data_IF_215115388334
#
_entry.id   IF_215115388334
#
_cell.length_a   1.000
_cell.length_b   1.000
_cell.length_c   1.000
_cell.angle_alpha   90.00
_cell.angle_beta   90.00
_cell.angle_gamma   90.00
#
_symmetry.space_group_name_H-M   'P 1'
#
loop_
_entity.id
_entity.type
_entity.pdbx_description
1 polymer ?
#
# COMPACT_ATOMS: atom_id res chain seq x y z
N UNK A 1 -47.75 15.66 -39.27
CA UNK A 1 -46.31 14.33 -39.23
C UNK A 1 -45.29 15.27 -38.48
N UNK A 2 -44.97 14.84 -37.48
CA UNK A 2 -44.34 15.00 -36.77
C UNK A 2 -42.89 14.97 -37.28
N UNK A 3 -41.89 16.08 -38.00
CA UNK A 3 -40.25 15.64 -37.95
C UNK A 3 -39.55 15.09 -36.89
N UNK A 4 -39.43 14.20 -37.36
CA UNK A 4 -38.17 13.66 -36.00
C UNK A 4 -36.89 13.63 -36.15
N UNK A 5 -36.92 15.07 -35.77
CA UNK A 5 -35.60 15.99 -35.99
C UNK A 5 -34.26 14.78 -35.06
N UNK A 6 -33.67 14.44 -36.04
CA UNK A 6 -32.62 13.31 -35.90
C UNK A 6 -30.96 14.42 -35.26
N UNK A 7 -30.30 13.55 -34.39
CA UNK A 7 -29.18 13.78 -34.20
C UNK A 7 -28.35 14.28 -35.27
N UNK A 8 -27.27 15.69 -35.50
CA UNK A 8 -26.92 15.21 -36.10
C UNK A 8 -25.08 14.82 -36.26
N UNK A 9 -24.48 14.54 -37.37
CA UNK A 9 -22.78 13.92 -37.14
C UNK A 9 -21.64 14.99 -36.35
N UNK A 10 -22.39 16.44 -36.63
CA UNK A 10 -21.77 17.47 -35.85
C UNK A 10 -21.60 17.41 -34.43
N UNK A 11 -23.15 17.28 -34.30
CA UNK A 11 -23.51 17.12 -32.54
C UNK A 11 -22.74 15.89 -31.76
N UNK A 12 -22.83 14.68 -32.70
CA UNK A 12 -21.85 13.52 -31.74
C UNK A 12 -20.32 13.54 -31.78
N UNK A 13 -19.49 14.23 -33.08
CA UNK A 13 -18.81 14.43 -33.27
C UNK A 13 -17.92 15.15 -31.84
N UNK A 14 -18.59 16.44 -31.59
CA UNK A 14 -18.71 17.63 -30.03
C UNK A 14 -18.73 16.58 -29.09
N UNK A 15 -19.89 15.78 -28.97
CA UNK A 15 -19.75 15.22 -27.66
C UNK A 15 -18.57 13.70 -27.52
N UNK A 16 -18.35 13.46 -28.65
CA UNK A 16 -17.04 12.59 -28.47
C UNK A 16 -15.63 13.07 -28.23
N UNK A 17 -15.40 14.47 -28.98
CA UNK A 17 -14.16 15.30 -28.25
C UNK A 17 -14.26 15.69 -27.09
N UNK A 18 -15.40 15.96 -25.63
CA UNK A 18 -15.23 16.26 -25.00
C UNK A 18 -15.34 15.10 -24.03
N UNK A 19 -16.45 13.91 -24.44
CA UNK A 19 -16.07 12.64 -23.89
C UNK A 19 -14.08 11.80 -23.45
N UNK A 20 -13.58 12.33 -24.74
CA UNK A 20 -12.07 11.92 -24.82
C UNK A 20 -11.21 12.91 -23.45
N UNK A 21 -11.46 14.15 -23.84
CA UNK A 21 -10.82 15.24 -23.34
C UNK A 21 -11.12 14.68 -21.39
N UNK A 22 -12.26 14.16 -21.12
CA UNK A 22 -12.45 13.92 -19.70
C UNK A 22 -11.98 12.70 -19.75
N UNK A 23 -11.89 11.79 -20.35
CA UNK A 23 -11.61 10.19 -20.45
C UNK A 23 -9.79 10.56 -19.68
N UNK A 24 -9.04 11.50 -20.74
CA UNK A 24 -7.89 11.26 -20.74
C UNK A 24 -7.73 11.86 -19.52
N UNK A 25 -8.29 12.31 -18.05
CA UNK A 25 -7.82 12.86 -17.02
C UNK A 25 -8.66 11.67 -16.44
N UNK A 26 -9.69 11.41 -16.18
CA UNK A 26 -10.13 10.70 -15.34
C UNK A 26 -10.16 9.26 -15.29
N UNK A 27 -9.16 8.79 -16.38
CA UNK A 27 -9.28 6.85 -16.44
C UNK A 27 -7.61 6.78 -15.34
N UNK A 28 -6.48 7.75 -15.85
CA UNK A 28 -5.78 7.73 -14.81
C UNK A 28 -5.59 7.92 -13.43
N UNK A 29 -6.71 9.04 -13.06
CA UNK A 29 -7.19 9.10 -11.65
C UNK A 29 -7.79 8.33 -11.48
N UNK A 30 -8.83 7.12 -11.47
CA UNK A 30 -9.40 5.93 -11.42
C UNK A 30 -8.92 5.29 -11.35
N UNK A 31 -7.42 4.59 -12.22
CA UNK A 31 -6.74 3.78 -12.15
C UNK A 31 -6.00 3.59 -10.52
N UNK A 32 -5.13 4.91 -10.56
CA UNK A 32 -5.02 5.01 -8.82
C UNK A 32 -6.15 5.05 -7.88
N UNK A 33 -6.88 6.13 -8.16
CA UNK A 33 -8.01 4.74 -6.58
C UNK A 33 -8.23 3.73 -6.75
N UNK A 34 -8.38 2.58 -7.52
CA UNK A 34 -8.40 0.92 -7.88
C UNK A 34 -7.31 0.79 -6.69
N UNK A 35 -6.02 1.48 -7.57
CA UNK A 35 -4.87 1.00 -6.62
C UNK A 35 -4.41 1.49 -4.92
N UNK A 36 -5.00 2.29 -4.65
CA UNK A 36 -4.90 2.70 -3.56
C UNK A 36 -5.89 1.78 -2.47
N UNK A 37 -7.31 1.68 -3.37
CA UNK A 37 -8.20 0.94 -2.47
C UNK A 37 -7.80 -0.85 -2.18
N UNK A 38 -7.09 -1.00 -3.36
CA UNK A 38 -6.28 -2.72 -3.37
C UNK A 38 -4.98 -2.37 -2.35
N UNK A 39 -4.40 -1.18 -2.10
CA UNK A 39 -3.33 -0.90 -1.09
C UNK A 39 -3.97 -1.15 0.11
N UNK A 40 -5.04 -0.28 0.28
CA UNK A 40 -5.26 -0.11 1.98
C UNK A 40 -6.01 -2.22 2.73
N UNK A 41 -6.07 -2.80 1.73
CA UNK A 41 -6.15 -4.32 1.84
C UNK A 41 -4.71 -5.01 2.64
N UNK A 42 -3.47 -4.35 1.69
CA UNK A 42 -2.19 -4.56 2.14
C UNK A 42 -2.03 -4.11 3.79
N UNK A 43 -2.20 -2.94 3.38
CA UNK A 43 -2.04 -2.39 5.22
C UNK A 43 -3.13 -2.72 6.27
N UNK A 44 -4.08 -3.52 5.92
CA UNK A 44 -5.02 -4.49 7.02
C UNK A 44 -3.62 -5.98 7.57
N UNK A 45 -3.58 -6.39 6.10
CA UNK A 45 -2.97 -7.42 6.17
C UNK A 45 -1.17 -7.62 6.94
N UNK A 46 -0.72 -6.30 7.03
CA UNK A 46 0.93 -6.05 7.48
C UNK A 46 0.47 -5.41 9.22
N UNK A 47 -1.13 -5.29 9.51
CA UNK A 47 -1.41 -4.78 10.97
C UNK A 47 -1.17 -5.70 12.30
N UNK A 48 -1.30 -6.96 12.07
CA UNK A 48 -0.69 -8.06 12.90
C UNK A 48 0.57 -7.95 13.13
N UNK A 49 1.45 -7.77 11.86
CA UNK A 49 2.93 -7.81 11.91
C UNK A 49 3.31 -6.22 12.71
N UNK A 50 2.42 -5.57 12.35
CA UNK A 50 3.28 -4.00 13.11
C UNK A 50 3.25 -4.68 14.54
N UNK A 51 2.21 -4.92 14.89
CA UNK A 51 1.70 -5.54 16.26
C UNK A 51 2.47 -6.19 17.12
N UNK A 52 3.08 -7.15 16.48
CA UNK A 52 3.97 -8.40 16.86
C UNK A 52 5.47 -7.54 17.17
N UNK A 53 6.03 -7.09 15.99
CA UNK A 53 6.88 -5.85 16.35
C UNK A 53 6.86 -4.97 17.48
N UNK A 54 5.81 -4.55 17.47
CA UNK A 54 5.56 -3.46 18.59
C UNK A 54 5.53 -3.94 19.71
N UNK A 55 5.03 -4.96 20.18
CA UNK A 55 4.90 -5.59 21.61
C UNK A 55 6.61 -6.35 21.84
N UNK A 56 7.10 -7.16 20.31
CA UNK A 56 8.14 -7.29 20.77
C UNK A 56 9.64 -6.38 20.94
N UNK A 57 9.41 -5.10 20.47
CA UNK A 57 9.89 -4.06 21.26
C UNK A 57 9.97 -3.35 22.58
N UNK A 58 8.57 -3.47 22.97
CA UNK A 58 8.12 -3.29 24.62
C UNK A 58 9.10 -4.72 25.21
N UNK A 59 9.05 -5.69 25.19
CA UNK A 59 9.51 -6.56 25.58
C UNK A 59 11.29 -6.47 25.67
N UNK A 60 11.45 -5.95 24.57
CA UNK A 60 13.12 -5.46 24.05
C UNK A 60 13.77 -4.91 24.81
N UNK A 61 13.09 -3.87 25.22
CA UNK A 61 13.65 -2.81 25.85
C UNK A 61 13.93 -1.60 24.91
N UNK A 62 13.11 -1.50 23.71
CA UNK A 62 13.08 -0.81 22.30
C UNK A 62 14.15 -1.27 21.55
N UNK A 63 15.31 -2.21 21.42
CA UNK A 63 16.56 -2.41 20.83
C UNK A 63 15.37 -3.24 19.98
N UNK A 64 15.88 -2.54 18.25
CA UNK A 64 14.81 -2.84 17.29
C UNK A 64 15.79 -4.17 16.56
N UNK A 65 17.15 -4.06 17.00
CA UNK A 65 18.00 -5.55 16.72
C UNK A 65 17.15 -6.90 17.17
N UNK A 66 16.43 -6.91 18.38
CA UNK A 66 15.88 -7.86 18.79
C UNK A 66 14.55 -8.01 18.30
N UNK A 67 14.18 -7.67 17.38
CA UNK A 67 12.93 -7.59 16.62
C UNK A 67 12.90 -7.45 15.19
N UNK A 68 13.90 -7.88 14.27
CA UNK A 68 14.43 -7.37 12.99
C UNK A 68 14.06 -9.11 12.17
N UNK A 69 14.00 -10.53 12.65
CA UNK A 69 13.74 -11.52 12.07
C UNK A 69 12.26 -12.09 12.29
N UNK A 70 11.69 -13.17 12.07
CA UNK A 70 10.18 -13.62 12.16
C UNK A 70 11.05 -14.66 13.57
N UNK A 71 11.90 -15.12 13.33
CA UNK A 71 12.64 -15.82 14.28
C UNK A 71 12.65 -15.52 15.82
N UNK A 72 13.25 -14.23 15.58
CA UNK A 72 12.96 -13.22 17.25
C UNK A 72 11.41 -12.41 17.85
N UNK A 73 10.54 -12.65 16.63
CA UNK A 73 9.23 -12.37 16.76
C UNK A 73 8.52 -13.54 17.47
N UNK A 74 8.55 -14.91 17.08
CA UNK A 74 8.61 -16.24 17.04
C UNK A 74 8.94 -16.41 18.46
N UNK A 75 9.86 -16.08 19.32
CA UNK A 75 10.42 -16.59 20.08
C UNK A 75 10.16 -15.33 21.53
N UNK A 76 9.29 -13.82 21.25
CA UNK A 76 9.31 -12.80 22.11
C UNK A 76 8.16 -13.02 21.91
N UNK A 77 7.10 -12.99 20.75
CA UNK A 77 5.30 -13.12 21.09
C UNK A 77 4.84 -13.91 20.52
N UNK A 78 5.37 -15.17 19.91
CA UNK A 78 4.88 -16.12 19.81
C UNK A 78 4.61 -16.03 18.06
N UNK A 79 4.62 -14.47 17.52
CA UNK A 79 4.46 -14.58 16.27
C UNK A 79 4.64 -15.39 15.24
N UNK A 80 4.17 -16.54 14.52
CA UNK A 80 4.71 -17.59 13.83
C UNK A 80 5.04 -17.64 12.53
N UNK A 81 4.60 -16.59 12.11
CA UNK A 81 4.78 -16.50 10.50
C UNK A 81 4.38 -15.04 9.62
N UNK A 82 5.39 -14.45 8.79
CA UNK A 82 4.79 -13.02 7.98
C UNK A 82 3.93 -13.56 6.97
N UNK A 83 3.00 -12.96 6.31
CA UNK A 83 1.85 -13.38 5.91
C UNK A 83 2.06 -13.74 3.86
N UNK A 84 1.80 -14.35 4.15
CA UNK A 84 1.73 -15.46 2.33
C UNK A 84 1.13 -14.41 1.27
N UNK A 85 1.79 -14.94 0.08
CA UNK A 85 1.65 -14.07 -1.06
C UNK A 85 0.04 -13.99 -1.29
N UNK A 86 -0.66 -12.88 -1.50
CA UNK A 86 -2.11 -12.95 -2.17
C UNK A 86 -2.00 -12.09 -3.88
N UNK A 87 -3.59 -11.74 -3.65
CA UNK A 87 -3.97 -11.55 -5.44
C UNK A 87 -3.23 -9.20 -5.08
N UNK A 88 -3.11 -8.89 -4.14
CA UNK A 88 -2.35 -7.51 -3.98
C UNK A 88 -0.89 -7.66 -3.65
N UNK A 89 -0.68 -8.70 -2.27
CA UNK A 89 0.73 -8.42 -1.34
C UNK A 89 1.31 -9.56 -2.27
N UNK A 90 2.57 -8.98 -2.65
CA UNK A 90 3.73 -10.19 -3.39
C UNK A 90 4.47 -10.88 -2.25
N UNK A 91 4.76 -9.97 -1.21
CA UNK A 91 5.79 -10.31 -0.23
C UNK A 91 5.62 -9.56 0.82
N UNK A 92 6.39 -9.95 2.35
CA UNK A 92 6.22 -9.13 3.79
C UNK A 92 7.46 -9.51 3.50
N UNK A 93 8.42 -8.99 4.54
CA UNK A 93 10.46 -9.37 4.61
C UNK A 93 10.30 -7.95 5.93
N UNK A 94 11.03 -8.41 6.88
CA UNK A 94 11.65 -8.08 7.86
C UNK A 94 13.18 -7.26 7.21
N UNK A 95 13.36 -5.92 7.47
CA UNK A 95 14.93 -5.85 7.47
C UNK A 95 15.56 -5.72 8.82
N UNK A 96 16.98 -6.24 8.60
CA UNK A 96 17.43 -6.76 9.60
C UNK A 96 18.18 -5.53 10.47
N UNK A 97 18.47 -5.01 11.88
CA UNK A 97 18.99 -4.11 12.56
C UNK A 97 17.86 -3.09 12.39
N UNK A 98 17.18 -2.59 12.03
CA UNK A 98 16.10 -1.75 12.13
C UNK A 98 14.66 -1.81 12.04
N UNK A 99 14.45 -3.57 12.09
CA UNK A 99 13.12 -4.11 12.40
C UNK A 99 12.17 -3.29 11.36
N UNK A 100 12.32 -2.82 9.89
CA UNK A 100 11.19 -2.32 9.17
C UNK A 100 10.82 -3.38 8.22
N UNK A 101 9.37 -3.25 7.86
CA UNK A 101 8.31 -3.84 7.64
C UNK A 101 8.30 -3.66 5.85
N UNK A 102 8.75 -4.07 5.26
CA UNK A 102 8.91 -4.48 3.42
C UNK A 102 7.80 -5.06 3.34
N UNK A 103 6.91 -4.37 2.66
CA UNK A 103 5.53 -5.24 1.81
C UNK A 103 5.63 -4.78 0.39
N UNK A 104 5.97 -5.75 -0.48
CA UNK A 104 5.92 -5.65 -1.78
C UNK A 104 4.94 -5.86 -2.45
N UNK A 105 3.89 -5.15 -3.03
CA UNK A 105 2.91 -5.02 -3.83
C UNK A 105 2.93 -5.78 -4.87
N UNK A 106 1.50 -6.81 -5.79
CA UNK A 106 1.94 -7.42 -7.07
C UNK A 106 1.66 -6.43 -7.95
N UNK A 107 1.63 -6.87 -9.36
CA UNK A 107 1.58 -5.67 -10.54
C UNK A 107 0.24 -5.59 -10.64
N UNK A 108 -0.90 -6.04 -9.51
CA UNK A 108 -2.28 -5.62 -9.48
C UNK A 108 -2.23 -4.31 -8.74
N UNK A 109 -1.28 -4.22 -8.21
CA UNK A 109 -1.26 -2.69 -7.62
C UNK A 109 -0.21 -1.98 -7.63
N UNK A 110 0.50 -2.00 -8.74
CA UNK A 110 1.23 -1.29 -9.92
C UNK A 110 3.09 -1.69 -9.45
N UNK A 111 3.66 -2.76 -8.52
CA UNK A 111 4.51 -3.45 -8.07
C UNK A 111 4.96 -2.86 -7.15
N UNK A 112 4.18 -1.44 -6.23
CA UNK A 112 5.04 -0.61 -5.23
C UNK A 112 5.48 -1.46 -4.12
N UNK A 113 7.05 -0.81 -3.18
CA UNK A 113 7.46 -1.43 -2.14
C UNK A 113 7.21 -0.02 -1.36
N UNK A 114 6.30 -0.40 -0.27
CA UNK A 114 5.79 -0.29 1.08
C UNK A 114 6.80 -0.17 2.20
N UNK A 115 7.64 0.77 2.80
CA UNK A 115 8.57 0.64 4.08
C UNK A 115 8.00 0.75 5.13
N UNK A 116 7.80 -0.08 6.09
CA UNK A 116 7.15 0.41 7.71
C UNK A 116 8.33 0.57 8.59
N UNK A 117 9.20 1.19 8.98
CA UNK A 117 9.68 1.46 9.82
C UNK A 117 9.28 1.73 11.19
N UNK A 118 9.62 1.25 12.43
CA UNK A 118 9.60 1.91 13.68
C UNK A 118 10.73 2.57 14.21
N UNK A 119 10.19 3.82 14.82
CA UNK A 119 11.19 4.59 15.53
C UNK A 119 10.85 4.53 17.01
N UNK A 120 12.12 4.13 17.93
CA UNK A 120 12.09 4.09 18.95
C UNK A 120 12.84 5.19 19.99
N UNK A 121 12.69 6.65 19.34
CA UNK A 121 13.40 7.35 20.05
C UNK A 121 12.96 8.01 21.23
N UNK A 122 11.46 7.78 21.55
CA UNK A 122 10.54 7.88 22.90
C UNK A 122 10.25 6.58 23.41
N UNK A 123 11.08 6.29 24.69
CA UNK A 123 11.32 5.07 25.73
C UNK A 123 9.21 4.66 25.70
N UNK A 124 8.65 5.69 25.48
CA UNK A 124 7.18 4.80 26.15
C UNK A 124 6.07 5.03 24.54
N UNK A 125 6.70 5.30 23.51
CA UNK A 125 6.27 5.31 21.95
C UNK A 125 6.64 4.75 21.22
N UNK A 126 6.26 4.06 20.04
CA UNK A 126 6.34 3.39 18.81
C UNK A 126 5.68 4.41 17.32
N UNK A 127 6.31 4.57 17.07
CA UNK A 127 6.25 5.71 15.69
C UNK A 127 6.34 5.10 14.44
N UNK A 128 5.33 4.53 14.01
CA UNK A 128 5.83 3.86 12.75
C UNK A 128 5.91 4.89 11.39
N UNK A 129 7.00 4.86 10.58
CA UNK A 129 7.44 6.09 9.47
C UNK A 129 6.87 4.84 8.20
N UNK A 130 6.12 5.41 6.93
CA UNK A 130 6.25 4.58 5.48
C UNK A 130 6.71 5.20 4.87
N UNK A 131 7.39 4.56 4.28
CA UNK A 131 8.04 5.28 3.12
C UNK A 131 7.92 4.32 1.78
N UNK A 132 7.12 5.44 0.78
CA UNK A 132 6.78 4.14 -0.61
C UNK A 132 7.69 4.23 -1.72
N UNK A 133 8.77 3.14 -2.29
CA UNK A 133 9.47 2.91 -3.47
C UNK A 133 9.35 2.22 -4.57
N UNK A 134 9.68 2.28 -5.88
CA UNK A 134 9.20 1.75 -6.68
C UNK A 134 9.21 2.94 -8.02
N UNK A 135 9.15 2.16 -9.23
CA UNK A 135 8.63 3.46 -10.57
C UNK A 135 7.38 3.71 -10.35
N UNK A 136 7.11 5.16 -10.42
CA UNK A 136 5.40 5.40 -10.99
C UNK A 136 4.74 4.81 -9.25
N UNK A 137 5.54 4.48 -8.48
CA UNK A 137 5.03 4.72 -6.89
C UNK A 137 4.61 5.83 -6.13
N UNK A 138 3.65 6.29 -5.77
CA UNK A 138 3.20 7.97 -5.25
C UNK A 138 2.06 7.56 -4.19
N UNK A 139 2.04 8.30 -3.68
CA UNK A 139 1.33 8.33 -2.32
C UNK A 139 -0.11 8.95 -2.83
N UNK A 140 -0.29 8.91 -4.22
CA UNK A 140 -1.94 9.04 -4.55
C UNK A 140 -1.91 7.38 -5.13
N UNK A 141 -1.15 6.75 -5.08
CA UNK A 141 -1.20 5.08 -5.49
C UNK A 141 -1.14 3.93 -4.31
N UNK A 142 -0.30 4.60 -3.37
CA UNK A 142 -0.30 3.41 -2.03
C UNK A 142 -0.94 4.21 -0.86
N UNK A 143 -1.28 5.48 -1.05
CA UNK A 143 -1.82 6.30 0.29
C UNK A 143 -0.94 6.95 1.44
N UNK A 144 0.35 5.93 0.60
CA UNK A 144 1.40 6.08 2.19
C UNK A 144 2.36 7.55 1.75
#
# INVERSE_FOLDING_TARGET
MNAQKGFTLIELMIVVAIIGILAAIAIPQYQDYVTRARWAENNTIIAPVKAAVAECLQVSNSTLGSCDTVAKLTTTTGYAALPSASNNLSSVALTASTAAIVVTGTAAVGSCVVTWTPSVADANKITWTGVTSGTGCSRSKTGI
#
